data_IF_625284119682
#
_entry.id   IF_625284119682
#
_cell.length_a   1.000
_cell.length_b   1.000
_cell.length_c   1.000
_cell.angle_alpha   90.00
_cell.angle_beta   90.00
_cell.angle_gamma   90.00
#
_symmetry.space_group_name_H-M   'P 1'
#
loop_
_entity.id
_entity.type
_entity.pdbx_description
1 polymer ?
#
# COMPACT_ATOMS: atom_id res chain seq x y z
N UNK A 1 -40.77 -24.04 34.43
CA UNK A 1 -39.76 -22.95 35.28
C UNK A 1 -38.49 -22.76 34.19
N UNK A 2 -38.25 -21.70 33.83
CA UNK A 2 -38.68 -19.93 34.06
C UNK A 2 -38.01 -19.54 32.99
N UNK A 3 -38.73 -18.79 32.33
CA UNK A 3 -38.27 -17.70 30.83
C UNK A 3 -37.47 -16.82 31.72
N UNK A 4 -36.35 -16.16 31.08
CA UNK A 4 -35.92 -14.70 30.79
C UNK A 4 -35.32 -14.92 29.31
N UNK A 5 -36.04 -13.77 28.75
CA UNK A 5 -35.57 -12.37 28.36
C UNK A 5 -35.30 -11.70 27.37
N UNK A 6 -34.73 -12.50 26.02
CA UNK A 6 -35.57 -10.93 25.50
C UNK A 6 -34.13 -10.10 25.29
N UNK A 7 -33.02 -9.90 24.50
CA UNK A 7 -32.65 -9.03 23.38
C UNK A 7 -32.71 -9.50 22.28
N UNK A 8 -34.15 -9.03 21.23
CA UNK A 8 -34.54 -8.85 20.03
C UNK A 8 -33.65 -7.13 19.71
N UNK A 9 -31.91 -7.23 18.87
CA UNK A 9 -31.64 -6.80 18.07
C UNK A 9 -32.77 -6.49 16.83
N UNK A 10 -33.68 -5.55 17.09
CA UNK A 10 -34.57 -4.86 16.44
C UNK A 10 -33.81 -3.17 16.30
N UNK A 11 -32.99 -3.07 15.75
CA UNK A 11 -32.54 -1.94 15.48
C UNK A 11 -31.49 -2.25 14.91
N UNK A 12 -31.76 -2.06 13.14
CA UNK A 12 -31.24 -1.42 12.17
C UNK A 12 -32.42 -1.54 10.78
N UNK A 13 -32.73 -2.71 10.79
CA UNK A 13 -34.49 -2.60 9.88
C UNK A 13 -34.93 -1.08 9.49
N UNK A 14 -35.02 -0.89 10.77
CA UNK A 14 -35.95 0.70 10.17
C UNK A 14 -35.15 2.04 9.74
N UNK A 15 -34.52 1.67 9.13
CA UNK A 15 -34.54 2.63 8.26
C UNK A 15 -34.17 2.11 6.72
N UNK A 16 -34.79 1.16 6.13
CA UNK A 16 -34.68 0.40 4.72
C UNK A 16 -36.29 0.78 4.32
N UNK A 17 -36.95 0.71 5.26
CA UNK A 17 -38.32 0.77 4.72
C UNK A 17 -39.18 1.96 4.79
N UNK A 18 -38.15 3.16 4.82
CA UNK A 18 -38.81 4.58 4.64
C UNK A 18 -38.30 5.78 4.05
N UNK A 19 -37.09 4.73 3.15
CA UNK A 19 -36.59 5.68 1.62
C UNK A 19 -37.30 5.17 0.76
N UNK A 20 -38.37 3.94 0.41
CA UNK A 20 -38.48 3.59 -0.76
C UNK A 20 -40.41 4.04 -1.10
N UNK A 21 -40.19 5.22 -0.46
CA UNK A 21 -41.60 5.88 -1.60
C UNK A 21 -41.11 6.96 -2.61
N UNK A 22 -40.27 6.71 -3.45
CA UNK A 22 -40.36 7.28 -4.87
C UNK A 22 -41.20 6.24 -5.74
N UNK A 23 -42.36 5.79 -5.31
CA UNK A 23 -43.23 6.55 -6.00
C UNK A 23 -43.33 7.54 -7.25
N UNK A 24 -43.05 7.51 -8.33
CA UNK A 24 -43.31 8.79 -8.94
C UNK A 24 -45.05 9.33 -9.04
N UNK A 25 -45.65 8.85 -8.13
CA UNK A 25 -46.73 9.77 -7.94
C UNK A 25 -46.54 10.80 -6.89
N UNK A 26 -47.19 11.65 -8.07
CA UNK A 26 -47.27 13.18 -7.19
C UNK A 26 -46.07 14.31 -6.47
N UNK A 27 -45.38 14.59 -7.56
CA UNK A 27 -45.02 15.99 -7.62
C UNK A 27 -46.13 16.55 -8.06
N UNK A 28 -47.10 16.36 -8.06
CA UNK A 28 -48.39 16.92 -9.15
C UNK A 28 -48.39 18.10 -8.17
N UNK A 29 -48.25 19.21 -8.88
CA UNK A 29 -48.16 20.07 -8.28
C UNK A 29 -47.78 21.12 -7.07
N UNK A 30 -46.00 21.48 -7.18
CA UNK A 30 -45.46 22.11 -6.07
C UNK A 30 -45.96 23.15 -5.95
N UNK A 31 -46.22 23.91 -4.57
CA UNK A 31 -47.09 25.81 -5.23
C UNK A 31 -45.97 26.70 -5.17
N UNK A 32 -44.87 26.36 -4.51
CA UNK A 32 -43.69 27.31 -4.97
C UNK A 32 -42.10 27.03 -5.54
N UNK A 33 -41.86 27.58 -5.67
CA UNK A 33 -40.16 27.66 -6.17
C UNK A 33 -39.09 27.01 -5.19
N UNK A 34 -39.92 27.26 -3.61
CA UNK A 34 -38.75 27.39 -2.52
C UNK A 34 -39.19 25.52 -2.44
N UNK A 35 -40.13 25.49 -2.14
CA UNK A 35 -39.91 23.67 -2.20
C UNK A 35 -39.85 22.65 -2.84
N UNK A 36 -39.85 22.64 -4.39
CA UNK A 36 -38.65 22.24 -5.32
C UNK A 36 -37.40 22.29 -4.98
N UNK A 37 -37.29 23.47 -4.91
CA UNK A 37 -35.49 23.62 -4.30
C UNK A 37 -34.95 23.30 -3.04
N UNK A 38 -35.88 22.74 -2.19
CA UNK A 38 -35.72 22.19 -0.25
C UNK A 38 -35.90 20.61 -1.13
N UNK A 39 -36.95 20.11 -1.86
CA UNK A 39 -36.76 18.79 -1.89
C UNK A 39 -35.55 18.29 -2.52
N UNK A 40 -35.05 18.77 -3.63
CA UNK A 40 -33.96 18.65 -4.88
C UNK A 40 -32.86 18.09 -3.67
N UNK A 41 -32.26 19.44 -2.63
CA UNK A 41 -30.97 19.46 -2.00
C UNK A 41 -31.55 18.53 -1.01
N UNK A 42 -32.73 17.67 -0.27
CA UNK A 42 -32.97 16.75 0.59
C UNK A 42 -32.33 15.53 -0.61
N UNK A 43 -33.24 15.55 -1.32
CA UNK A 43 -32.59 13.98 -2.59
C UNK A 43 -31.17 13.80 -2.84
N UNK A 44 -30.54 14.63 -2.90
CA UNK A 44 -28.91 15.08 -3.28
C UNK A 44 -28.80 14.50 -2.29
N UNK A 45 -28.83 15.13 -0.67
CA UNK A 45 -28.09 14.70 0.36
C UNK A 45 -28.35 12.97 0.91
N UNK A 46 -29.18 12.96 0.72
CA UNK A 46 -30.05 11.47 0.79
C UNK A 46 -29.20 10.63 -0.02
N UNK A 47 -29.01 10.92 -1.23
CA UNK A 47 -28.42 10.04 -1.93
C UNK A 47 -26.89 9.85 -2.01
N UNK A 48 -26.34 10.89 -0.99
CA UNK A 48 -24.86 10.68 -1.13
C UNK A 48 -24.95 9.62 0.08
N UNK A 49 -25.84 9.96 1.20
CA UNK A 49 -25.85 9.64 2.48
C UNK A 49 -25.45 7.94 2.84
N UNK A 50 -26.91 7.46 1.68
CA UNK A 50 -27.15 6.23 1.53
C UNK A 50 -26.07 5.21 1.54
N UNK A 51 -25.17 5.49 0.83
CA UNK A 51 -23.84 4.63 0.34
C UNK A 51 -23.26 4.94 1.79
N UNK A 52 -23.21 6.20 2.34
CA UNK A 52 -21.90 5.88 3.47
C UNK A 52 -22.65 5.56 4.42
N UNK A 53 -23.58 6.01 4.68
CA UNK A 53 -24.64 5.22 6.02
C UNK A 53 -24.40 4.08 6.34
N UNK A 54 -25.01 2.64 5.19
CA UNK A 54 -24.42 1.79 4.82
C UNK A 54 -22.79 1.10 5.13
N UNK A 55 -22.24 1.95 4.24
CA UNK A 55 -20.70 1.72 4.74
C UNK A 55 -20.00 1.68 5.98
N UNK A 56 -20.66 2.85 7.50
CA UNK A 56 -20.32 2.79 8.59
C UNK A 56 -21.07 1.34 9.16
N UNK A 57 -21.92 0.82 8.40
CA UNK A 57 -22.66 -0.38 9.17
C UNK A 57 -21.63 -1.52 8.90
N UNK A 58 -20.05 -1.19 7.67
CA UNK A 58 -20.08 -2.45 7.16
C UNK A 58 -20.46 -2.99 5.53
N UNK A 59 -21.78 -2.53 4.98
CA UNK A 59 -21.98 -3.16 4.28
C UNK A 59 -21.57 -2.09 2.48
N UNK A 60 -21.35 -2.59 1.74
CA UNK A 60 -21.37 -1.78 0.51
C UNK A 60 -22.53 -2.12 -0.48
N UNK A 61 -23.23 -0.67 -0.93
CA UNK A 61 -24.60 -0.37 -1.78
C UNK A 61 -24.50 -0.92 -3.22
N UNK A 62 -24.87 -1.71 -3.76
CA UNK A 62 -24.64 -2.64 -5.05
C UNK A 62 -25.22 -0.91 -6.25
N UNK A 63 -24.49 -0.81 -7.39
CA UNK A 63 -24.75 0.44 -7.88
C UNK A 63 -26.22 -0.06 -8.69
N UNK A 64 -26.81 -1.41 -8.92
CA UNK A 64 -27.80 -1.51 -9.05
C UNK A 64 -29.26 -1.09 -8.06
N UNK A 65 -28.69 -0.91 -7.40
CA UNK A 65 -29.96 0.08 -6.38
C UNK A 65 -29.45 1.73 -6.26
N UNK A 66 -28.37 1.67 -6.96
CA UNK A 66 -28.19 3.42 -7.02
C UNK A 66 -28.16 4.82 -8.45
N UNK A 67 -28.05 3.46 -9.36
CA UNK A 67 -28.63 3.73 -10.65
C UNK A 67 -30.25 4.61 -10.70
N UNK A 68 -30.85 3.69 -9.90
CA UNK A 68 -32.20 4.10 -9.77
C UNK A 68 -32.46 5.89 -9.35
N UNK A 69 -31.82 5.65 -7.98
CA UNK A 69 -31.65 7.17 -7.47
C UNK A 69 -31.14 8.39 -8.24
N UNK A 70 -29.85 7.59 -9.04
CA UNK A 70 -29.23 8.84 -9.28
C UNK A 70 -30.04 9.45 -11.06
N UNK A 71 -30.45 8.46 -11.66
CA UNK A 71 -31.64 8.49 -12.53
C UNK A 71 -33.11 9.82 -11.85
N UNK A 72 -33.36 9.12 -11.02
CA UNK A 72 -34.39 10.57 -9.70
C UNK A 72 -33.91 11.54 -9.51
N UNK A 73 -32.59 11.60 -9.12
CA UNK A 73 -31.70 13.06 -8.74
C UNK A 73 -31.57 13.71 -10.36
N UNK A 74 -30.67 13.26 -10.93
CA UNK A 74 -31.10 13.87 -12.33
C UNK A 74 -31.86 14.58 -13.08
N UNK A 75 -33.16 13.69 -13.01
CA UNK A 75 -34.39 14.26 -14.00
C UNK A 75 -34.79 15.54 -12.71
N UNK A 76 -35.24 15.11 -11.26
CA UNK A 76 -35.81 16.03 -10.38
C UNK A 76 -34.67 17.20 -10.46
N UNK A 77 -33.82 17.13 -10.39
CA UNK A 77 -32.15 18.59 -10.47
C UNK A 77 -32.91 19.21 -11.99
N UNK A 78 -32.25 18.30 -13.14
CA UNK A 78 -33.18 19.87 -14.43
C UNK A 78 -34.10 19.83 -14.61
N UNK A 79 -35.86 19.34 -13.85
CA UNK A 79 -36.88 19.87 -13.57
C UNK A 79 -37.47 21.36 -12.62
N UNK A 80 -36.19 21.22 -11.60
CA UNK A 80 -36.28 22.57 -10.64
C UNK A 80 -35.15 23.38 -10.90
N UNK A 81 -34.17 23.54 -12.09
CA UNK A 81 -33.43 24.33 -12.67
C UNK A 81 -34.87 24.96 -13.80
N UNK A 82 -35.34 24.41 -14.23
CA UNK A 82 -36.47 24.70 -15.63
C UNK A 82 -37.15 25.64 -14.49
N UNK A 83 -38.01 24.98 -13.29
CA UNK A 83 -39.15 25.74 -12.38
C UNK A 83 -38.53 27.26 -11.96
N UNK A 84 -36.70 27.28 -10.95
CA UNK A 84 -36.08 28.53 -10.99
C UNK A 84 -35.86 29.22 -12.23
N UNK A 85 -36.04 29.27 -13.58
CA UNK A 85 -35.37 29.93 -14.42
C UNK A 85 -37.20 30.39 -15.15
N UNK A 86 -38.22 29.58 -14.89
CA UNK A 86 -39.40 30.23 -15.74
C UNK A 86 -39.84 31.10 -14.35
N UNK A 87 -39.87 30.91 -13.62
CA UNK A 87 -40.26 31.68 -12.20
C UNK A 87 -40.69 33.07 -12.23
N UNK A 88 -41.48 34.08 -11.37
CA UNK A 88 -41.62 35.41 -11.23
C UNK A 88 -39.59 36.09 -10.27
N UNK A 89 -39.22 35.28 -10.13
CA UNK A 89 -38.31 35.54 -9.48
C UNK A 89 -37.16 36.71 -9.59
N UNK A 90 -36.28 37.64 -9.66
CA UNK A 90 -35.53 38.97 -9.93
C UNK A 90 -34.41 37.45 -10.36
N UNK A 91 -33.69 38.20 -11.59
CA UNK A 91 -32.52 37.43 -11.85
C UNK A 91 -31.48 37.04 -11.33
N UNK A 92 -31.42 38.37 -10.16
CA UNK A 92 -30.29 37.90 -9.36
C UNK A 92 -30.49 36.71 -8.13
N UNK A 93 -31.89 36.79 -8.10
CA UNK A 93 -32.35 35.88 -7.02
C UNK A 93 -32.40 34.35 -7.88
N UNK A 94 -32.65 34.07 -9.49
CA UNK A 94 -32.87 32.78 -10.03
C UNK A 94 -30.84 32.52 -9.83
N UNK A 95 -30.28 33.39 -10.22
CA UNK A 95 -28.89 33.26 -10.55
C UNK A 95 -28.14 32.34 -8.83
N UNK A 96 -28.63 33.04 -7.74
CA UNK A 96 -28.52 32.77 -6.91
C UNK A 96 -28.92 31.64 -6.41
N UNK A 97 -30.38 31.10 -6.56
CA UNK A 97 -31.25 29.71 -6.20
C UNK A 97 -30.08 28.57 -6.98
N UNK A 98 -29.36 28.74 -8.17
CA UNK A 98 -28.96 27.93 -9.16
C UNK A 98 -27.80 27.67 -8.98
N UNK A 99 -26.99 28.61 -8.73
CA UNK A 99 -25.62 28.38 -7.77
C UNK A 99 -25.81 27.67 -6.68
N UNK A 100 -26.67 27.47 -5.75
CA UNK A 100 -26.93 26.79 -4.89
C UNK A 100 -27.11 25.20 -4.87
N UNK A 101 -28.11 24.90 -5.83
CA UNK A 101 -28.15 23.81 -6.17
C UNK A 101 -27.17 23.11 -6.82
N UNK A 102 -26.93 23.90 -8.42
CA UNK A 102 -25.54 23.74 -8.40
C UNK A 102 -24.45 23.09 -8.33
N UNK A 103 -23.64 23.92 -6.85
CA UNK A 103 -23.23 23.39 -5.87
C UNK A 103 -23.53 22.06 -5.12
N UNK A 104 -24.31 21.94 -5.02
CA UNK A 104 -24.74 20.68 -4.16
C UNK A 104 -24.88 19.59 -5.33
N UNK A 105 -25.06 19.58 -6.55
CA UNK A 105 -25.22 18.83 -7.36
C UNK A 105 -23.83 17.92 -7.51
N UNK A 106 -22.91 19.27 -7.63
CA UNK A 106 -21.71 18.91 -8.25
C UNK A 106 -20.60 17.96 -7.35
N UNK A 107 -21.18 18.59 -6.12
CA UNK A 107 -20.72 17.77 -4.53
C UNK A 107 -21.29 16.60 -4.31
N UNK A 108 -22.52 15.96 -4.54
CA UNK A 108 -22.92 15.21 -3.67
C UNK A 108 -22.99 14.22 -5.00
N UNK A 109 -23.42 14.38 -5.93
CA UNK A 109 -23.39 13.56 -7.19
C UNK A 109 -22.89 13.68 -7.87
N UNK A 110 -21.80 14.75 -8.80
CA UNK A 110 -21.07 14.55 -9.26
C UNK A 110 -19.66 13.70 -9.09
N UNK A 111 -19.10 14.53 -7.71
CA UNK A 111 -18.22 14.15 -6.96
C UNK A 111 -18.41 12.96 -5.90
N UNK A 112 -19.36 12.70 -5.91
CA UNK A 112 -19.93 11.12 -4.59
C UNK A 112 -20.57 10.57 -5.21
N UNK A 113 -21.50 10.35 -5.94
CA UNK A 113 -22.93 9.22 -6.00
C UNK A 113 -22.49 8.71 -7.37
N UNK A 114 -21.48 9.42 -8.37
CA UNK A 114 -21.28 8.94 -9.81
C UNK A 114 -20.16 8.05 -9.42
N UNK A 115 -18.93 8.73 -9.17
CA UNK A 115 -17.94 8.11 -8.93
C UNK A 115 -17.76 6.92 -8.04
N UNK A 116 -18.92 6.90 -6.95
CA UNK A 116 -18.88 5.30 -6.26
C UNK A 116 -19.59 4.22 -7.41
N UNK A 117 -20.55 4.96 -8.09
CA UNK A 117 -20.96 3.50 -8.61
C UNK A 117 -19.91 2.97 -9.44
N UNK A 118 -19.02 4.23 -9.77
CA UNK A 118 -17.60 3.87 -11.16
C UNK A 118 -17.30 2.62 -9.96
N UNK A 119 -16.78 3.18 -8.87
CA UNK A 119 -15.67 2.40 -8.38
C UNK A 119 -16.12 1.08 -7.93
N UNK A 120 -17.56 0.83 -7.45
CA UNK A 120 -18.28 -0.40 -7.05
C UNK A 120 -18.24 -1.44 -8.91
N UNK A 121 -18.92 -0.80 -9.40
CA UNK A 121 -18.62 -1.47 -10.99
C UNK A 121 -16.99 -1.87 -11.35
N UNK A 122 -16.09 -1.03 -11.26
CA UNK A 122 -15.06 -1.36 -11.63
C UNK A 122 -14.27 -2.36 -10.73
N UNK A 123 -14.71 -2.68 -9.20
CA UNK A 123 -14.40 -3.61 -8.38
C UNK A 123 -15.15 -4.96 -8.73
N UNK A 124 -16.46 -4.83 -9.08
CA UNK A 124 -17.12 -6.04 -9.19
C UNK A 124 -17.40 -6.82 -10.60
N UNK A 125 -16.87 -5.52 -11.46
CA UNK A 125 -17.17 -5.76 -13.08
C UNK A 125 -15.86 -6.56 -13.43
N UNK A 126 -14.40 -6.06 -13.12
CA UNK A 126 -13.04 -6.35 -13.31
C UNK A 126 -12.17 -7.11 -12.41
N UNK A 127 -12.42 -6.32 -11.07
CA UNK A 127 -11.24 -7.18 -10.08
C UNK A 127 -11.74 -8.45 -9.30
N UNK A 128 -13.26 -9.17 -9.35
CA UNK A 128 -13.74 -10.14 -8.71
C UNK A 128 -13.77 -11.15 -9.65
N UNK A 129 -13.87 -11.10 -11.26
CA UNK A 129 -13.95 -12.07 -12.02
C UNK A 129 -12.69 -12.49 -12.34
N UNK A 130 -11.81 -11.42 -12.36
CA UNK A 130 -10.18 -11.15 -12.67
C UNK A 130 -9.77 -12.70 -11.66
N UNK A 131 -10.08 -12.32 -10.65
CA UNK A 131 -10.00 -13.48 -9.56
C UNK A 131 -10.34 -14.82 -9.13
N UNK A 132 -11.78 -14.47 -10.10
CA UNK A 132 -12.53 -15.87 -10.15
C UNK A 132 -11.72 -16.76 -11.22
N UNK A 133 -11.38 -16.25 -12.55
CA UNK A 133 -10.68 -16.57 -13.67
C UNK A 133 -9.70 -17.35 -13.00
N UNK A 134 -8.58 -16.12 -12.52
CA UNK A 134 -7.12 -17.25 -12.08
C UNK A 134 -7.39 -18.19 -11.19
N UNK A 135 -8.54 -18.41 -10.13
CA UNK A 135 -8.77 -19.31 -9.01
C UNK A 135 -8.99 -20.68 -9.88
N UNK A 136 -9.86 -20.20 -11.01
CA UNK A 136 -10.79 -21.74 -12.13
C UNK A 136 -9.37 -21.90 -12.68
N UNK A 137 -8.39 -21.12 -13.59
CA UNK A 137 -7.32 -21.56 -14.32
C UNK A 137 -6.07 -21.89 -13.25
N UNK A 138 -6.23 -21.69 -12.15
CA UNK A 138 -5.25 -22.17 -11.30
C UNK A 138 -5.89 -24.09 -10.92
N UNK A 139 -6.97 -24.00 -10.41
CA UNK A 139 -7.57 -25.30 -10.13
C UNK A 139 -7.49 -26.37 -11.73
N UNK A 140 -7.41 -26.16 -12.90
CA UNK A 140 -7.10 -27.04 -13.88
C UNK A 140 -5.45 -27.31 -14.75
N UNK A 141 -5.05 -26.31 -13.60
CA UNK A 141 -3.18 -26.11 -14.02
C UNK A 141 -3.38 -25.55 -15.64
N UNK A 142 -4.47 -24.93 -15.85
CA UNK A 142 -4.15 -24.03 -17.28
C UNK A 142 -3.13 -22.90 -17.45
N UNK A 143 -1.74 -23.36 -17.42
CA UNK A 143 -0.81 -21.99 -17.41
C UNK A 143 -1.28 -20.57 -18.25
N UNK A 144 -1.48 -20.92 -19.23
CA UNK A 144 -1.84 -19.75 -20.33
C UNK A 144 -2.99 -19.00 -19.76
N UNK A 145 -4.12 -19.44 -19.52
CA UNK A 145 -4.90 -18.85 -18.91
C UNK A 145 -4.75 -18.03 -17.76
N UNK A 146 -3.63 -18.85 -16.87
CA UNK A 146 -3.39 -17.77 -15.22
C UNK A 146 -2.44 -16.62 -16.03
N UNK A 147 -1.30 -16.65 -17.37
CA UNK A 147 -1.30 -15.43 -17.66
C UNK A 147 -1.63 -14.70 -17.96
N UNK A 148 -2.54 -14.85 -18.77
CA UNK A 148 -3.51 -13.96 -19.66
C UNK A 148 -4.37 -13.26 -18.32
N UNK A 149 -4.70 -14.08 -17.59
CA UNK A 149 -6.04 -13.48 -15.91
C UNK A 149 -4.69 -12.31 -15.48
N UNK A 150 -3.66 -13.25 -15.22
CA UNK A 150 -2.91 -11.91 -14.47
C UNK A 150 -2.55 -11.00 -15.19
N UNK A 151 -2.09 -10.84 -16.56
CA UNK A 151 -1.80 -9.45 -16.97
C UNK A 151 -2.74 -8.52 -17.32
N UNK A 152 -4.05 -8.85 -17.40
CA UNK A 152 -5.24 -8.27 -17.43
C UNK A 152 -5.25 -7.94 -16.28
N UNK A 153 -4.88 -8.59 -15.00
CA UNK A 153 -5.27 -7.74 -13.61
C UNK A 153 -4.26 -6.96 -13.44
N UNK A 154 -3.24 -7.23 -13.64
CA UNK A 154 -2.02 -6.05 -13.29
C UNK A 154 -2.87 -5.15 -14.24
N UNK A 155 -2.80 -5.11 -15.54
CA UNK A 155 -3.55 -3.96 -16.10
C UNK A 155 -4.20 -2.92 -15.60
N UNK A 156 -5.36 -3.86 -14.64
CA UNK A 156 -6.46 -2.74 -14.66
C UNK A 156 -5.81 -2.83 -12.15
N UNK A 157 -4.64 -3.06 -12.02
CA UNK A 157 -4.13 -2.56 -11.00
C UNK A 157 -3.35 -1.37 -11.38
N UNK A 158 -2.72 -1.39 -12.31
CA UNK A 158 -1.51 0.13 -12.57
C UNK A 158 -2.72 1.15 -13.18
N UNK A 159 -3.51 0.71 -14.02
CA UNK A 159 -3.77 1.45 -14.52
C UNK A 159 -5.35 2.56 -14.45
N UNK A 160 -5.96 1.94 -13.66
CA UNK A 160 -7.60 2.10 -13.64
C UNK A 160 -7.78 1.59 -11.80
N UNK A 161 -6.62 1.58 -10.62
CA UNK A 161 -7.11 2.26 -9.81
C UNK A 161 -7.11 3.21 -8.84
N UNK A 162 -7.24 4.07 -9.40
CA UNK A 162 -7.51 5.69 -9.55
C UNK A 162 -9.10 5.94 -9.11
N UNK A 163 -10.08 4.75 -9.96
CA UNK A 163 -11.21 5.02 -10.05
C UNK A 163 -11.63 4.87 -8.59
N UNK A 164 -11.21 4.05 -7.44
CA UNK A 164 -11.37 4.04 -6.29
C UNK A 164 -11.21 4.94 -5.71
N UNK A 165 -10.72 5.69 -5.97
CA UNK A 165 -10.44 7.26 -5.08
C UNK A 165 -11.26 8.07 -5.23
N UNK A 166 -11.83 8.31 -6.25
CA UNK A 166 -12.74 9.34 -7.29
C UNK A 166 -13.93 10.09 -6.46
N UNK A 167 -14.36 9.04 -5.04
CA UNK A 167 -15.82 9.56 -4.74
C UNK A 167 -15.47 10.19 -3.06
N UNK A 168 -16.24 11.08 -2.40
CA UNK A 168 -16.41 11.29 -0.90
C UNK A 168 -16.50 10.29 0.14
N UNK A 169 -16.25 10.02 0.63
CA UNK A 169 -16.59 9.03 1.82
C UNK A 169 -15.53 8.04 2.50
N UNK A 170 -14.80 8.03 3.23
CA UNK A 170 -13.91 7.09 3.88
C UNK A 170 -13.91 5.89 4.07
N UNK A 171 -15.27 5.42 4.90
CA UNK A 171 -15.80 4.04 4.75
C UNK A 171 -15.87 3.18 3.74
N UNK A 172 -16.93 3.50 2.94
CA UNK A 172 -17.17 3.24 1.56
C UNK A 172 -15.78 3.07 0.68
N UNK A 173 -14.84 3.94 0.45
CA UNK A 173 -13.59 3.73 -0.10
C UNK A 173 -12.83 2.35 0.31
N UNK A 174 -12.57 2.30 2.46
CA UNK A 174 -11.42 1.35 3.09
C UNK A 174 -12.53 0.10 2.99
N UNK A 175 -14.32 -0.35 2.92
CA UNK A 175 -14.63 -1.42 2.23
C UNK A 175 -14.11 -1.92 1.00
N UNK A 176 -14.20 -1.06 0.14
CA UNK A 176 -13.90 -1.33 -1.54
C UNK A 176 -12.33 -1.71 -1.51
N UNK A 177 -11.49 -0.98 -1.06
CA UNK A 177 -10.51 -1.37 -0.80
C UNK A 177 -9.82 -2.65 -0.24
N UNK A 178 -10.08 -2.89 0.98
CA UNK A 178 -10.86 -3.90 1.11
C UNK A 178 -11.03 -5.73 1.00
N UNK A 179 -11.85 -5.31 0.45
CA UNK A 179 -12.77 -6.60 0.17
C UNK A 179 -12.59 -6.62 -1.40
N UNK A 180 -11.89 -5.71 -2.17
CA UNK A 180 -11.69 -6.41 -3.82
C UNK A 180 -10.12 -6.26 -4.17
N UNK A 181 -9.61 -5.06 -3.48
CA UNK A 181 -8.59 -4.09 -4.14
C UNK A 181 -7.46 -4.86 -3.21
N UNK A 182 -7.39 -5.27 -2.24
CA UNK A 182 -6.71 -5.85 -1.52
C UNK A 182 -6.35 -7.41 -1.67
N UNK A 183 -7.38 -8.35 -1.84
CA UNK A 183 -7.32 -9.19 -2.50
C UNK A 183 -6.70 -9.92 -3.60
N UNK A 184 -7.35 -8.52 -4.70
CA UNK A 184 -6.58 -8.74 -5.99
C UNK A 184 -4.92 -8.30 -6.09
N UNK A 185 -4.63 -7.47 -5.26
CA UNK A 185 -2.93 -7.33 -5.05
C UNK A 185 -1.91 -8.27 -4.86
N UNK A 186 -2.85 -8.76 -3.54
CA UNK A 186 -2.57 -9.98 -3.32
C UNK A 186 -1.99 -11.23 -4.13
N UNK A 187 -3.37 -11.52 -4.67
CA UNK A 187 -3.07 -12.32 -5.49
C UNK A 187 -1.92 -12.56 -6.84
N UNK A 188 -2.11 -11.03 -6.88
CA UNK A 188 -1.36 -10.24 -8.32
C UNK A 188 -0.01 -10.44 -7.49
N UNK A 189 0.61 -10.19 -6.27
CA UNK A 189 1.93 -10.30 -5.76
C UNK A 189 2.08 -11.81 -5.55
N UNK A 190 1.73 -12.78 -5.32
CA UNK A 190 1.80 -14.39 -5.04
C UNK A 190 2.29 -14.76 -6.31
N UNK A 191 1.77 -14.31 -7.69
CA UNK A 191 1.78 -14.93 -9.52
C UNK A 191 2.99 -13.90 -10.04
N UNK A 192 3.75 -13.31 -9.00
CA UNK A 192 4.46 -12.37 -9.97
C UNK A 192 5.62 -13.51 -10.35
N UNK A 193 6.11 -14.13 -9.44
CA UNK A 193 7.16 -15.43 -10.01
C UNK A 193 6.68 -16.94 -10.75
N UNK A 194 5.78 -17.41 -10.50
CA UNK A 194 5.00 -17.88 -11.18
C UNK A 194 4.51 -17.37 -12.69
N UNK A 195 4.33 -16.67 -13.21
CA UNK A 195 3.90 -16.02 -14.39
C UNK A 195 5.17 -15.71 -15.44
N UNK A 196 5.91 -15.34 -14.28
CA UNK A 196 7.13 -15.09 -14.94
C UNK A 196 7.63 -16.60 -15.25
N UNK A 197 8.12 -17.60 -14.85
CA UNK A 197 8.46 -19.28 -14.80
C UNK A 197 7.42 -19.55 -16.44
N UNK A 198 6.41 -19.53 -16.04
CA UNK A 198 5.44 -19.59 -17.02
C UNK A 198 5.62 -18.89 -18.51
N UNK A 199 5.65 -17.63 -18.35
CA UNK A 199 6.77 -17.12 -19.61
C UNK A 199 7.65 -17.29 -19.97
N UNK A 200 8.91 -18.32 -19.61
CA UNK A 200 9.96 -18.40 -19.80
C UNK A 200 9.77 -20.00 -20.34
N UNK A 201 9.18 -20.47 -19.94
CA UNK A 201 8.32 -21.60 -20.57
C UNK A 201 7.62 -21.55 -21.74
N UNK A 202 7.03 -20.95 -21.89
CA UNK A 202 5.91 -20.97 -23.35
C UNK A 202 7.07 -19.91 -24.21
N UNK A 203 8.01 -19.02 -24.15
CA UNK A 203 9.36 -18.36 -24.54
C UNK A 203 10.27 -19.28 -25.59
N UNK A 204 10.33 -20.87 -24.30
CA UNK A 204 11.70 -21.53 -24.81
C UNK A 204 10.65 -22.82 -25.41
N UNK A 205 9.44 -22.90 -24.97
CA UNK A 205 8.62 -24.14 -26.11
C UNK A 205 8.86 -23.48 -27.89
N UNK A 206 8.58 -22.41 -27.84
CA UNK A 206 8.77 -21.70 -29.20
C UNK A 206 9.55 -21.84 -29.80
N UNK A 207 11.12 -20.84 -28.93
CA UNK A 207 12.35 -21.40 -29.80
C UNK A 207 12.73 -23.01 -30.00
N UNK A 208 12.06 -23.55 -29.26
CA UNK A 208 12.37 -25.40 -29.86
C UNK A 208 11.56 -25.64 -31.21
N UNK A 209 10.24 -25.48 -30.92
CA UNK A 209 9.66 -25.14 -32.44
C UNK A 209 10.01 -24.70 -33.57
N UNK A 210 10.81 -23.57 -33.39
CA UNK A 210 11.58 -22.95 -34.14
C UNK A 210 12.96 -23.79 -34.66
N UNK A 211 13.49 -24.32 -33.81
CA UNK A 211 14.48 -24.85 -34.08
C UNK A 211 16.13 -24.28 -33.34
N UNK A 212 15.35 -22.67 -32.62
CA UNK A 212 16.28 -22.41 -32.03
C UNK A 212 17.09 -22.40 -30.71
N UNK A 213 17.57 -23.78 -30.46
CA UNK A 213 17.90 -24.27 -29.55
C UNK A 213 19.18 -24.09 -28.20
N UNK A 214 19.79 -23.45 -28.96
CA UNK A 214 21.04 -22.27 -28.48
C UNK A 214 20.27 -21.19 -27.29
N UNK A 215 19.64 -20.61 -27.83
CA UNK A 215 18.74 -19.31 -27.59
C UNK A 215 17.54 -20.23 -26.16
N UNK A 216 16.99 -21.02 -26.86
CA UNK A 216 16.01 -22.46 -25.93
C UNK A 216 16.66 -22.26 -24.78
N UNK A 217 18.27 -22.89 -24.58
CA UNK A 217 18.60 -22.71 -23.58
C UNK A 217 19.10 -21.96 -22.65
N UNK A 218 19.45 -20.57 -23.56
CA UNK A 218 19.60 -19.65 -22.63
C UNK A 218 18.29 -18.95 -22.31
N UNK A 219 17.37 -19.60 -22.65
CA UNK A 219 15.92 -18.95 -22.04
C UNK A 219 15.44 -19.60 -20.69
N UNK A 220 15.90 -21.09 -20.70
CA UNK A 220 15.43 -21.69 -19.25
C UNK A 220 16.47 -21.92 -18.14
N UNK A 221 17.68 -21.27 -18.58
CA UNK A 221 18.43 -21.52 -17.38
C UNK A 221 18.36 -20.69 -16.43
N UNK A 222 17.53 -19.31 -16.59
CA UNK A 222 17.40 -18.78 -15.01
C UNK A 222 16.00 -19.43 -13.82
N UNK A 223 15.14 -20.19 -14.77
CA UNK A 223 14.13 -20.77 -14.25
C UNK A 223 14.16 -21.81 -12.91
N UNK A 224 15.59 -22.21 -12.91
CA UNK A 224 15.82 -23.19 -11.96
C UNK A 224 16.00 -21.96 -10.19
N UNK A 225 16.50 -21.11 -10.47
CA UNK A 225 16.62 -20.13 -9.75
C UNK A 225 15.70 -18.93 -9.14
N UNK A 226 14.12 -19.23 -10.16
CA UNK A 226 12.93 -19.12 -9.65
C UNK A 226 12.00 -19.82 -9.22
N UNK A 227 12.31 -21.20 -10.02
CA UNK A 227 11.55 -22.16 -8.99
C UNK A 227 11.77 -22.10 -7.48
N UNK A 228 13.58 -22.11 -6.64
CA UNK A 228 13.61 -21.65 -5.64
C UNK A 228 13.39 -20.78 -4.64
N UNK A 229 12.46 -19.46 -5.14
CA UNK A 229 11.88 -18.70 -4.52
C UNK A 229 10.80 -18.76 -4.86
N UNK A 230 10.29 -19.95 -4.78
CA UNK A 230 8.31 -20.22 -4.70
C UNK A 230 8.21 -20.10 -3.76
N UNK A 231 7.76 -19.40 -2.97
CA UNK A 231 6.95 -19.31 -1.34
C UNK A 231 6.06 -20.08 -1.03
N UNK A 232 5.14 -20.89 -2.07
CA UNK A 232 3.94 -21.83 -1.74
C UNK A 232 3.91 -22.88 -2.15
N UNK A 233 3.37 -24.02 -2.08
CA UNK A 233 3.61 -25.39 -2.59
C UNK A 233 2.08 -25.80 -2.84
N UNK A 234 1.16 -24.66 -3.83
CA UNK A 234 0.11 -25.28 -3.80
C UNK A 234 0.08 -26.39 -5.10
N UNK A 235 -1.10 -26.74 -5.23
CA UNK A 235 -1.47 -27.89 -6.43
C UNK A 235 -0.99 -27.52 -7.57
N UNK A 236 -0.85 -26.61 -7.77
CA UNK A 236 -0.77 -25.81 -8.94
C UNK A 236 0.83 -25.14 -9.79
N UNK A 237 1.64 -24.59 -8.38
CA UNK A 237 2.83 -24.52 -7.67
C UNK A 237 3.61 -26.22 -8.46
N UNK A 238 3.07 -27.27 -7.93
CA UNK A 238 3.59 -28.23 -8.16
C UNK A 238 3.51 -28.92 -9.75
N UNK A 239 2.46 -28.95 -10.20
CA UNK A 239 2.29 -28.78 -11.81
C UNK A 239 3.14 -27.72 -12.50
N UNK A 240 3.57 -26.83 -12.26
CA UNK A 240 4.07 -25.85 -12.97
C UNK A 240 5.73 -26.77 -12.74
N UNK A 241 5.98 -26.63 -11.62
CA UNK A 241 7.48 -27.57 -11.33
C UNK A 241 7.48 -29.03 -12.17
N UNK A 242 6.47 -29.38 -12.39
CA UNK A 242 6.68 -31.11 -12.75
C UNK A 242 6.77 -30.30 -14.76
N UNK A 243 6.07 -29.19 -15.37
CA UNK A 243 6.27 -28.72 -16.59
C UNK A 243 7.89 -28.27 -16.57
N UNK A 244 8.40 -27.31 -15.51
CA UNK A 244 9.72 -26.97 -15.80
C UNK A 244 10.72 -28.07 -15.85
N UNK A 245 10.61 -29.08 -14.85
CA UNK A 245 11.14 -30.45 -14.69
C UNK A 245 11.25 -31.13 -16.58
N UNK A 246 10.39 -31.39 -17.07
CA UNK A 246 10.43 -31.72 -18.34
C UNK A 246 10.61 -31.45 -19.34
N UNK A 247 10.51 -29.88 -19.33
CA UNK A 247 10.88 -29.14 -20.56
C UNK A 247 12.98 -28.64 -20.28
N UNK A 248 13.59 -28.76 -19.16
CA UNK A 248 14.79 -28.91 -18.87
C UNK A 248 15.37 -30.29 -19.31
N UNK A 249 14.52 -31.11 -19.31
CA UNK A 249 15.01 -32.68 -19.81
C UNK A 249 15.43 -32.78 -21.26
N UNK A 250 14.33 -32.14 -21.46
CA UNK A 250 14.38 -31.94 -23.41
C UNK A 250 15.40 -30.89 -23.46
N UNK A 251 15.64 -29.72 -23.37
CA UNK A 251 16.66 -28.91 -23.70
C UNK A 251 18.50 -29.13 -22.91
N UNK A 252 18.30 -30.30 -22.00
CA UNK A 252 19.21 -30.29 -21.18
C UNK A 252 19.35 -31.87 -21.57
N UNK A 253 19.13 -32.57 -22.59
CA UNK A 253 19.25 -34.15 -22.56
C UNK A 253 20.70 -34.70 -21.42
N UNK A 254 20.72 -35.82 -20.76
CA UNK A 254 21.58 -36.61 -20.36
C UNK A 254 22.42 -37.01 -21.41
N UNK A 255 23.78 -37.00 -21.34
CA UNK A 255 24.77 -37.25 -22.37
C UNK A 255 24.30 -38.78 -22.61
N UNK A 256 24.15 -39.31 -23.90
CA UNK A 256 24.27 -39.96 -23.99
C UNK A 256 25.02 -41.75 -24.33
N UNK A 257 25.34 -41.99 -22.98
CA UNK A 257 26.45 -43.02 -23.32
C UNK A 257 26.56 -43.74 -24.50
N UNK A 258 27.54 -43.78 -25.50
CA UNK A 258 27.42 -44.42 -26.45
C UNK A 258 27.92 -46.03 -25.65
N UNK A 259 27.17 -47.03 -25.72
CA UNK A 259 27.28 -48.46 -25.79
C UNK A 259 27.55 -48.98 -27.05
N UNK A 260 29.49 -49.18 -27.20
CA UNK A 260 29.74 -49.75 -28.26
C UNK A 260 30.56 -50.63 -28.27
N UNK A 261 30.56 -52.09 -28.11
CA UNK A 261 30.84 -52.94 -27.94
C UNK A 261 32.55 -52.84 -28.23
N UNK A 262 33.62 -52.93 -27.07
CA UNK A 262 34.81 -53.88 -27.77
C UNK A 262 35.39 -55.01 -27.37
N UNK A 263 36.33 -55.78 -28.19
CA UNK A 263 36.95 -55.38 -29.22
C UNK A 263 38.07 -56.63 -30.82
N UNK A 264 38.76 -56.41 -31.56
CA UNK A 264 40.14 -55.79 -31.46
C UNK A 264 40.97 -55.72 -32.76
N UNK A 265 41.97 -54.81 -32.52
CA UNK A 265 43.27 -54.68 -32.76
C UNK A 265 43.68 -53.96 -34.58
N UNK A 266 44.06 -52.93 -34.45
CA UNK A 266 45.48 -52.50 -35.28
C UNK A 266 46.14 -51.15 -35.59
N UNK A 267 46.92 -50.59 -34.48
CA UNK A 267 47.85 -49.76 -34.48
C UNK A 267 48.13 -48.31 -35.35
N UNK A 268 48.70 -47.47 -34.46
CA UNK A 268 48.81 -45.88 -35.05
C UNK A 268 49.58 -45.51 -36.19
N UNK A 269 49.97 -44.04 -36.37
CA UNK A 269 49.68 -42.71 -35.73
C UNK A 269 49.38 -41.60 -37.22
N UNK A 270 48.74 -40.75 -36.48
CA UNK A 270 48.78 -39.23 -37.33
C UNK A 270 48.33 -38.43 -36.76
N UNK A 271 49.11 -37.46 -35.82
CA UNK A 271 49.10 -36.00 -35.63
C UNK A 271 47.64 -35.22 -36.10
N UNK A 272 47.22 -34.36 -35.30
CA UNK A 272 46.37 -33.40 -35.68
C UNK A 272 45.46 -32.37 -34.37
N UNK A 273 45.96 -31.80 -34.29
CA UNK A 273 46.10 -30.71 -32.68
C UNK A 273 44.87 -30.25 -33.07
N UNK A 274 44.24 -29.94 -31.80
CA UNK A 274 43.26 -28.81 -31.47
C UNK A 274 42.91 -28.22 -30.20
N UNK A 275 43.73 -28.29 -29.29
CA UNK A 275 43.47 -27.44 -28.46
C UNK A 275 43.22 -25.73 -28.58
N UNK A 276 42.11 -24.84 -28.32
CA UNK A 276 42.32 -24.92 -26.72
C UNK A 276 40.78 -23.93 -26.54
N UNK A 277 40.24 -24.54 -25.79
CA UNK A 277 39.12 -23.23 -24.96
C UNK A 277 38.85 -22.75 -24.37
N UNK A 278 38.35 -21.32 -24.52
CA UNK A 278 38.13 -20.24 -23.73
C UNK A 278 38.33 -21.02 -22.29
N UNK A 279 38.31 -19.93 -21.00
CA UNK A 279 38.72 -20.69 -19.77
C UNK A 279 37.45 -20.93 -19.33
N UNK A 280 37.22 -22.27 -18.88
CA UNK A 280 36.42 -22.96 -18.14
C UNK A 280 36.42 -21.87 -16.61
N UNK A 281 35.60 -21.35 -16.10
CA UNK A 281 35.57 -20.52 -14.56
C UNK A 281 35.84 -22.03 -13.68
N UNK A 282 37.08 -21.37 -12.66
CA UNK A 282 37.09 -22.75 -11.67
C UNK A 282 36.21 -22.67 -10.48
N UNK A 283 36.23 -24.31 -10.38
CA UNK A 283 34.78 -23.84 -9.37
C UNK A 283 35.66 -23.67 -7.85
N UNK A 284 36.38 -22.81 -7.44
CA UNK A 284 36.65 -21.46 -6.18
C UNK A 284 35.85 -20.09 -7.08
N UNK A 285 36.11 -20.02 -8.51
CA UNK A 285 35.67 -18.96 -8.64
C UNK A 285 33.94 -18.97 -9.03
N UNK A 286 33.26 -20.17 -9.38
CA UNK A 286 31.90 -19.97 -8.95
C UNK A 286 31.35 -20.36 -7.59
N UNK A 287 32.16 -20.91 -6.77
CA UNK A 287 31.74 -20.89 -5.24
C UNK A 287 32.25 -19.37 -4.76
N UNK A 288 32.59 -18.66 -5.52
CA UNK A 288 33.25 -17.40 -4.75
C UNK A 288 31.72 -16.37 -5.18
N UNK A 289 31.33 -16.88 -6.72
CA UNK A 289 30.10 -15.73 -7.37
C UNK A 289 28.67 -16.09 -6.71
N UNK A 290 28.81 -17.44 -6.59
CA UNK A 290 27.54 -17.95 -5.32
C UNK A 290 27.45 -17.23 -4.42
N UNK A 291 28.52 -17.19 -2.93
CA UNK A 291 28.27 -16.67 -2.17
C UNK A 291 28.07 -14.94 -2.59
N UNK A 292 28.52 -14.48 -3.10
CA UNK A 292 28.58 -12.87 -3.68
C UNK A 292 26.66 -12.83 -3.80
N UNK A 293 26.24 -13.34 -4.69
CA UNK A 293 25.01 -13.21 -5.10
C UNK A 293 23.77 -13.98 -3.97
N UNK A 294 24.34 -15.08 -3.26
CA UNK A 294 23.23 -15.07 -1.99
C UNK A 294 23.78 -14.25 -1.11
N UNK A 295 24.68 -13.27 -0.46
CA UNK A 295 25.00 -12.39 0.54
C UNK A 295 24.62 -11.16 -0.36
N UNK A 296 24.26 -10.82 -1.61
CA UNK A 296 23.49 -9.51 -1.98
C UNK A 296 22.12 -9.71 -1.94
N UNK A 297 21.89 -10.79 -1.91
CA UNK A 297 20.28 -11.35 -2.17
C UNK A 297 19.64 -11.28 -0.21
N UNK A 298 20.44 -11.34 0.38
CA UNK A 298 20.17 -11.74 1.71
C UNK A 298 20.32 -10.17 2.46
N UNK A 299 21.04 -9.50 1.93
CA UNK A 299 21.34 -7.81 2.29
C UNK A 299 20.06 -7.37 1.11
N UNK A 300 19.51 -7.29 0.75
CA UNK A 300 18.80 -6.73 -0.02
C UNK A 300 17.36 -7.04 0.66
N UNK A 301 16.97 -8.42 1.02
CA UNK A 301 15.65 -8.68 1.53
C UNK A 301 15.93 -8.45 3.11
N UNK A 302 16.94 -8.02 3.83
CA UNK A 302 17.28 -7.82 5.56
C UNK A 302 16.14 -6.62 5.47
N UNK A 303 15.23 -6.89 6.79
CA UNK A 303 14.39 -5.54 7.45
C UNK A 303 13.93 -5.61 6.24
N UNK A 304 13.06 -5.58 5.14
CA UNK A 304 12.14 -5.22 4.42
C UNK A 304 11.02 -5.77 4.66
N UNK A 305 10.67 -6.52 5.23
CA UNK A 305 9.79 -7.13 6.09
C UNK A 305 9.04 -5.89 7.23
N UNK A 306 9.73 -5.34 7.79
CA UNK A 306 9.73 -4.48 8.54
C UNK A 306 10.02 -3.20 8.48
N UNK A 307 9.60 -2.80 7.28
CA UNK A 307 10.21 -1.38 5.99
C UNK A 307 9.40 -0.73 6.98
N UNK A 308 7.53 -0.66 7.35
CA UNK A 308 7.09 0.23 7.84
C UNK A 308 7.14 0.71 9.54
N UNK A 309 7.49 -0.17 10.21
CA UNK A 309 8.62 0.74 11.55
C UNK A 309 9.87 1.66 11.45
N UNK A 310 9.93 2.13 9.84
CA UNK A 310 11.54 2.99 9.83
C UNK A 310 10.92 4.08 9.56
N UNK A 311 11.44 5.25 9.65
CA UNK A 311 10.90 6.64 8.91
C UNK A 311 11.50 6.36 7.59
N UNK A 312 10.57 7.47 6.91
CA UNK A 312 11.17 7.80 5.49
C UNK A 312 12.94 7.94 5.41
N UNK A 313 13.03 9.07 6.52
CA UNK A 313 14.20 8.79 6.04
C UNK A 313 15.71 8.02 6.65
N UNK A 314 15.00 6.93 8.03
CA UNK A 314 15.78 6.17 8.17
C UNK A 314 16.01 5.09 7.27
N UNK A 315 14.37 4.98 6.61
CA UNK A 315 14.41 3.94 5.27
C UNK A 315 15.53 4.04 4.46
N UNK A 316 15.65 5.59 4.56
CA UNK A 316 17.15 5.72 3.09
C UNK A 316 18.34 5.89 3.85
N UNK A 317 18.27 6.10 4.60
CA UNK A 317 20.04 5.02 5.05
C UNK A 317 20.29 3.82 5.01
N UNK A 318 19.02 2.98 5.78
CA UNK A 318 19.25 1.52 5.45
C UNK A 318 19.32 1.17 3.20
N UNK A 319 18.87 1.87 3.07
CA UNK A 319 18.94 1.79 1.60
C UNK A 319 20.44 2.40 0.89
N UNK A 320 20.99 3.45 1.44
CA UNK A 320 22.17 3.24 1.40
C UNK A 320 23.13 2.55 2.37
N UNK A 321 23.16 2.41 2.86
CA UNK A 321 24.14 1.08 3.60
C UNK A 321 23.85 -0.56 3.35
N UNK A 322 22.71 -0.53 2.47
CA UNK A 322 22.45 -1.98 1.83
C UNK A 322 23.07 -1.88 0.28
N UNK A 323 23.59 -0.51 -0.34
CA UNK A 323 24.15 -0.17 -1.21
C UNK A 323 25.82 -0.24 -1.12
N UNK A 324 26.15 0.28 -0.21
CA UNK A 324 27.37 0.05 0.41
C UNK A 324 28.14 -1.40 0.98
N UNK A 325 27.21 -1.79 1.16
CA UNK A 325 27.33 -3.35 1.61
C UNK A 325 27.47 -4.56 0.52
N UNK A 326 26.53 -4.01 -0.65
CA UNK A 326 26.57 -4.66 -1.84
C UNK A 326 27.99 -4.33 -2.86
N UNK A 327 28.42 -3.22 -2.64
CA UNK A 327 29.65 -2.78 -3.39
C UNK A 327 30.77 -3.61 -2.29
N UNK A 328 31.06 -4.28 -0.88
CA UNK A 328 31.80 -4.58 0.01
C UNK A 328 32.10 -5.70 -0.36
N UNK A 329 30.47 -6.45 -0.72
CA UNK A 329 30.60 -7.93 -0.97
C UNK A 329 30.85 -8.20 -2.03
N UNK A 330 30.39 -7.49 -3.60
CA UNK A 330 30.93 -7.26 -4.98
C UNK A 330 32.55 -7.53 -5.41
N UNK A 331 33.30 -6.53 -3.83
CA UNK A 331 34.72 -6.61 -3.75
C UNK A 331 35.54 -7.57 -2.90
N UNK A 332 34.91 -8.39 -2.46
CA UNK A 332 35.89 -9.43 -1.72
C UNK A 332 35.95 -10.76 -2.37
N UNK A 333 37.58 -11.27 -2.13
CA UNK A 333 37.73 -11.95 -2.71
C UNK A 333 38.22 -13.16 -2.32
N UNK A 334 37.51 -13.62 -0.93
CA UNK A 334 36.96 -14.97 -0.82
C UNK A 334 35.84 -14.62 -0.46
N UNK A 335 35.39 -16.34 0.20
CA UNK A 335 34.85 -16.50 0.79
C UNK A 335 34.06 -15.94 1.56
N UNK A 336 34.99 -15.99 2.80
CA UNK A 336 35.18 -15.34 4.36
C UNK A 336 35.14 -13.93 4.28
N UNK A 337 35.84 -13.64 3.44
CA UNK A 337 35.49 -11.83 3.18
C UNK A 337 34.05 -11.04 2.80
N UNK A 338 33.19 -11.74 1.97
CA UNK A 338 32.16 -11.89 1.20
C UNK A 338 30.92 -12.32 2.95
N UNK A 339 31.37 -13.04 3.97
CA UNK A 339 30.45 -13.28 5.26
C UNK A 339 30.65 -12.00 6.15
N UNK A 340 31.98 -11.63 5.95
CA UNK A 340 32.29 -10.46 6.39
C UNK A 340 31.66 -9.42 5.99
N UNK A 341 32.17 -8.81 5.17
CA UNK A 341 31.56 -7.66 4.35
C UNK A 341 29.38 -7.38 4.63
N UNK A 342 28.86 -8.52 4.60
CA UNK A 342 27.78 -9.43 4.78
C UNK A 342 27.00 -8.96 6.07
N UNK A 343 28.24 -9.29 7.31
CA UNK A 343 28.14 -9.30 8.88
C UNK A 343 27.93 -7.56 9.26
N UNK A 344 28.97 -7.49 8.72
CA UNK A 344 29.32 -5.68 8.63
C UNK A 344 28.24 -4.82 8.69
N UNK A 345 27.68 -5.18 7.09
CA UNK A 345 26.69 -4.19 6.46
C UNK A 345 25.34 -4.59 7.29
N UNK A 346 24.97 -5.59 7.73
CA UNK A 346 23.85 -6.01 8.98
C UNK A 346 23.90 -5.00 10.14
N UNK A 347 25.51 -5.43 10.68
CA UNK A 347 25.21 -4.23 12.04
C UNK A 347 25.32 -2.92 11.85
N UNK A 348 25.37 -2.60 10.66
CA UNK A 348 25.51 -0.84 10.43
C UNK A 348 23.95 -0.90 9.99
N UNK A 349 23.17 -1.77 9.70
CA UNK A 349 21.52 -1.33 9.26
C UNK A 349 20.67 -1.82 11.04
N UNK A 350 21.56 -2.46 11.35
CA UNK A 350 20.87 -2.65 13.03
C UNK A 350 21.20 -1.39 14.25
N UNK A 351 21.64 -0.10 13.51
CA UNK A 351 22.33 0.68 14.77
C UNK A 351 20.85 1.28 13.99
N UNK A 352 19.94 1.04 12.94
CA UNK A 352 19.32 2.38 12.81
C UNK A 352 17.85 2.38 13.47
N UNK A 353 17.52 3.61 13.93
CA UNK A 353 16.62 3.49 14.86
C UNK A 353 14.85 3.45 14.52
N UNK A 354 14.34 2.41 14.68
CA UNK A 354 12.94 2.51 14.23
C UNK A 354 12.03 3.70 14.69
N UNK A 355 10.62 3.49 14.41
CA UNK A 355 9.61 5.07 14.72
C UNK A 355 9.37 4.73 16.51
N UNK A 356 9.20 3.62 16.80
CA UNK A 356 8.60 2.88 18.13
C UNK A 356 9.92 3.52 18.74
N UNK A 357 11.12 3.61 18.41
CA UNK A 357 12.38 4.18 19.21
C UNK A 357 12.53 5.80 19.76
N UNK A 358 11.88 6.38 18.92
CA UNK A 358 12.13 7.82 18.79
C UNK A 358 11.23 8.67 20.32
N UNK A 359 12.27 9.13 21.07
CA UNK A 359 11.78 9.85 21.95
C UNK A 359 12.09 11.47 21.94
N UNK A 360 11.44 11.79 20.94
CA UNK A 360 11.95 13.48 20.39
C UNK A 360 10.55 14.17 20.45
N UNK A 361 10.40 15.13 20.20
CA UNK A 361 9.41 16.41 20.47
C UNK A 361 9.10 17.09 19.26
N UNK A 362 8.36 17.20 18.82
CA UNK A 362 7.91 18.25 18.02
C UNK A 362 7.98 19.35 17.83
N UNK A 363 6.90 19.56 18.80
CA UNK A 363 6.94 21.41 19.93
C UNK A 363 7.19 21.00 21.29
N UNK A 364 7.17 22.26 21.96
CA UNK A 364 6.90 22.53 23.14
C UNK A 364 6.35 24.04 23.56
N UNK A 365 5.14 24.42 23.88
CA UNK A 365 4.75 25.62 24.06
C UNK A 365 4.87 25.57 26.07
N UNK A 366 4.66 27.53 26.35
CA UNK A 366 4.88 27.84 27.69
C UNK A 366 4.06 28.74 27.63
N UNK A 367 2.72 28.34 28.63
CA UNK A 367 1.04 29.43 28.31
C UNK A 367 0.68 29.53 27.16
N UNK A 368 1.29 28.14 26.06
CA UNK A 368 0.71 28.74 24.42
C UNK A 368 1.18 29.22 24.00
N UNK A 369 2.64 29.58 24.14
CA UNK A 369 3.63 29.84 23.32
C UNK A 369 4.85 29.52 23.10
N UNK A 370 5.12 29.30 21.67
CA UNK A 370 5.62 28.26 20.99
C UNK A 370 7.18 28.96 21.41
N UNK A 371 8.40 28.06 22.26
CA UNK A 371 9.63 27.53 22.67
C UNK A 371 10.35 27.31 21.67
N UNK A 372 11.29 28.03 21.32
CA UNK A 372 12.38 28.36 20.64
C UNK A 372 13.71 27.24 21.01
N UNK A 373 14.17 26.37 20.12
CA UNK A 373 14.90 25.08 20.33
C UNK A 373 16.52 26.06 20.33
N UNK A 374 17.24 25.52 20.98
CA UNK A 374 18.77 26.41 20.91
C UNK A 374 19.07 25.14 20.01
N UNK A 375 19.99 25.57 18.75
CA UNK A 375 20.52 25.76 17.61
C UNK A 375 21.53 24.66 18.23
N UNK A 376 22.68 24.93 19.21
CA UNK A 376 24.11 24.12 18.93
C UNK A 376 23.43 22.87 20.36
N UNK A 377 22.55 23.10 20.91
CA UNK A 377 21.63 21.95 21.47
C UNK A 377 20.13 21.81 21.79
N UNK A 378 19.58 20.72 20.72
CA UNK A 378 18.11 20.13 20.54
C UNK A 378 17.29 20.01 21.99
N UNK A 379 17.99 19.80 22.61
CA UNK A 379 17.19 19.52 24.06
C UNK A 379 16.94 20.61 24.89
N UNK A 380 17.12 21.68 24.57
CA UNK A 380 17.58 23.17 25.06
C UNK A 380 16.20 23.77 24.42
N UNK A 381 15.29 24.71 25.09
CA UNK A 381 14.46 25.30 24.46
C UNK A 381 14.61 26.85 25.47
N UNK A 382 14.69 27.85 24.88
CA UNK A 382 14.25 29.39 25.27
C UNK A 382 13.21 29.78 24.75
N UNK A 383 11.99 30.18 26.10
CA UNK A 383 10.98 30.96 26.00
C UNK A 383 10.74 32.17 26.44
N UNK A 384 10.05 33.16 25.80
CA UNK A 384 9.69 34.10 26.18
C UNK A 384 8.44 34.51 26.48
N UNK A 385 8.54 35.08 28.00
CA UNK A 385 6.56 35.68 27.74
C UNK A 385 6.54 36.99 28.02
N UNK A 386 5.16 37.42 27.75
CA UNK A 386 5.04 38.91 28.16
C UNK A 386 5.12 39.79 29.04
N UNK A 387 5.38 40.75 29.00
CA UNK A 387 6.22 41.50 30.38
C UNK A 387 4.75 41.22 31.46
N UNK A 388 5.17 41.75 32.72
CA UNK A 388 3.86 41.21 33.83
C UNK A 388 3.66 39.59 34.05
N UNK A 389 4.24 38.71 33.20
CA UNK A 389 4.04 37.45 33.75
C UNK A 389 4.72 37.27 34.94
N UNK A 390 4.17 36.17 35.73
CA UNK A 390 5.42 36.34 37.04
C UNK A 390 5.56 34.81 37.24
N UNK A 391 6.79 34.46 36.81
CA UNK A 391 7.64 32.78 36.44
C UNK A 391 6.92 31.64 37.89
N UNK A 392 6.81 32.60 38.47
CA UNK A 392 6.34 31.52 40.19
C UNK A 392 4.88 31.20 39.81
N UNK A 393 4.27 31.85 38.87
CA UNK A 393 2.68 30.95 38.66
C UNK A 393 2.64 30.40 37.44
N UNK A 394 3.77 29.78 37.07
CA UNK A 394 3.72 29.35 35.86
C UNK A 394 3.76 27.52 36.62
N UNK A 395 2.21 26.86 36.27
CA UNK A 395 2.45 25.30 36.56
C UNK A 395 2.96 24.51 36.02
N UNK A 396 3.11 22.83 36.10
CA UNK A 396 3.16 22.29 35.23
C UNK A 396 2.48 21.99 34.32
N UNK A 397 0.95 21.87 33.71
CA UNK A 397 0.04 22.12 32.95
C UNK A 397 0.12 22.88 32.03
N UNK A 398 0.94 24.46 32.28
CA UNK A 398 1.37 25.08 31.59
C UNK A 398 2.03 24.81 30.24
N UNK A 399 2.90 23.83 30.63
CA UNK A 399 3.77 23.22 29.90
C UNK A 399 3.09 22.01 29.12
N UNK A 400 3.17 22.25 27.48
CA UNK A 400 2.61 21.25 26.43
C UNK A 400 3.94 21.21 25.66
N UNK A 401 4.24 20.03 26.00
CA UNK A 401 5.16 19.22 24.94
C UNK A 401 4.47 18.06 24.00
N UNK A 402 4.25 18.49 22.35
CA UNK A 402 4.12 17.40 21.22
C UNK A 402 5.05 16.04 20.97
N UNK A 403 5.01 15.25 21.53
CA UNK A 403 6.03 13.97 20.56
C UNK A 403 6.11 13.76 19.13
N UNK A 404 7.17 13.27 18.87
CA UNK A 404 6.94 13.50 17.63
C UNK A 404 6.67 12.05 16.92
N UNK A 405 6.83 11.10 18.00
CA UNK A 405 5.83 9.99 17.82
C UNK A 405 5.17 9.65 18.77
N UNK A 406 3.48 9.49 17.95
CA UNK A 406 2.49 9.71 18.69
C UNK A 406 2.13 8.64 19.82
N UNK A 407 2.92 7.66 20.34
CA UNK A 407 2.82 6.72 21.08
C UNK A 407 3.65 7.03 22.18
N UNK A 408 5.08 7.88 21.94
CA UNK A 408 5.50 8.19 22.83
C UNK A 408 4.82 8.96 24.29
N UNK A 409 5.48 8.59 25.15
CA UNK A 409 5.35 8.84 26.93
C UNK A 409 5.71 10.03 27.53
N UNK A 410 4.83 11.32 27.48
CA UNK A 410 5.47 12.36 27.89
C UNK A 410 5.09 12.19 29.54
N UNK A 411 6.50 12.40 30.63
CA UNK A 411 6.41 11.60 31.81
C UNK A 411 6.27 13.27 32.61
N UNK A 412 6.71 13.42 33.78
CA UNK A 412 6.14 14.61 34.69
C UNK A 412 6.97 15.68 34.53
N UNK A 413 6.19 16.82 34.19
CA UNK A 413 6.66 18.37 33.73
C UNK A 413 7.39 18.24 35.21
N UNK A 414 8.72 18.78 35.30
CA UNK A 414 9.28 19.71 36.54
C UNK A 414 10.15 20.68 36.99
N UNK A 415 10.02 21.40 37.58
CA UNK A 415 10.98 22.68 37.98
C UNK A 415 11.37 22.62 39.22
N UNK A 416 12.54 23.41 39.71
CA UNK A 416 13.56 23.27 40.18
C UNK A 416 13.46 24.91 40.35
N UNK A 417 13.84 25.70 39.64
CA UNK A 417 13.83 27.37 40.17
C UNK A 417 12.72 28.23 40.02
N UNK A 418 11.69 27.78 40.80
CA UNK A 418 10.56 28.54 41.06
C UNK A 418 10.12 29.34 39.25
N UNK A 419 10.33 28.12 38.30
CA UNK A 419 9.43 28.68 36.73
C UNK A 419 10.26 29.06 36.28
N UNK A 420 11.90 29.18 36.34
CA UNK A 420 12.44 29.98 35.41
C UNK A 420 13.01 28.79 34.56
N UNK A 421 13.63 27.51 34.82
CA UNK A 421 13.80 26.48 33.97
C UNK A 421 12.59 25.37 34.59
N UNK A 422 12.64 24.43 33.34
CA UNK A 422 11.26 23.71 33.66
C UNK A 422 12.28 22.28 32.74
N UNK A 423 11.87 20.77 33.25
CA UNK A 423 12.61 19.85 32.27
C UNK A 423 10.89 18.91 32.05
N UNK A 424 10.66 18.48 30.74
CA UNK A 424 10.32 17.45 30.34
C UNK A 424 10.90 15.77 29.44
N UNK A 425 10.42 15.01 30.25
CA UNK A 425 10.62 13.78 29.42
C UNK A 425 10.11 13.54 28.87
N UNK A 426 10.61 12.36 28.41
CA UNK A 426 9.97 12.25 27.11
C UNK A 426 10.53 10.60 26.82
N UNK A 427 9.63 9.97 26.64
CA UNK A 427 10.10 7.90 26.75
C UNK A 427 9.19 7.84 25.14
N UNK A 428 10.52 6.97 24.46
CA UNK A 428 9.73 6.24 23.27
C UNK A 428 8.83 5.12 23.79
N UNK A 429 7.85 4.71 22.55
CA UNK A 429 6.83 3.58 22.72
C UNK A 429 7.24 2.57 22.96
N UNK A 430 8.55 2.01 22.81
CA UNK A 430 9.09 0.89 22.86
C UNK A 430 9.74 0.84 25.16
N UNK A 431 9.58 1.90 25.22
CA UNK A 431 9.60 2.22 26.94
C UNK A 431 11.65 2.47 26.83
N UNK A 432 12.14 2.35 25.95
CA UNK A 432 13.63 1.77 26.16
C UNK A 432 14.59 3.23 25.96
N UNK A 433 13.89 3.98 25.23
CA UNK A 433 14.96 5.38 25.11
C UNK A 433 13.99 6.79 25.70
N UNK A 434 14.82 7.11 26.48
CA UNK A 434 14.62 8.04 27.07
C UNK A 434 15.31 9.72 27.05
N UNK A 435 14.35 10.90 26.54
CA UNK A 435 15.00 12.06 26.17
C UNK A 435 14.54 13.26 27.26
N UNK A 436 15.37 14.08 28.01
CA UNK A 436 14.62 15.21 28.90
C UNK A 436 15.46 16.57 27.88
N UNK A 437 13.98 17.14 27.82
CA UNK A 437 14.15 18.20 27.50
C UNK A 437 14.25 19.46 28.40
N UNK A 438 14.99 20.94 28.26
CA UNK A 438 14.88 21.12 29.49
C UNK A 438 14.72 23.00 28.69
N UNK A 439 13.71 23.57 29.24
CA UNK A 439 13.14 24.68 28.88
C UNK A 439 13.81 25.87 29.91
N UNK A 440 14.35 26.95 29.08
CA UNK A 440 14.27 28.29 29.82
C UNK A 440 12.99 28.96 29.69
N UNK A 441 12.83 29.61 30.73
CA UNK A 441 11.49 30.33 30.63
C UNK A 441 12.44 31.91 30.89
N UNK A 442 12.18 33.38 30.19
CA UNK A 442 12.58 34.64 30.47
C UNK A 442 11.14 34.98 30.54
N UNK A 443 11.16 36.43 30.68
CA UNK A 443 10.24 37.62 30.64
C UNK A 443 10.56 38.85 30.26
N UNK A 444 9.68 39.12 29.12
CA UNK A 444 10.27 40.88 28.53
C UNK A 444 10.21 41.81 29.53
N UNK A 445 11.05 42.03 29.77
CA UNK A 445 11.21 43.57 30.22
C UNK A 445 9.82 44.28 30.17
N UNK A 446 9.69 45.27 30.84
CA UNK A 446 8.63 46.20 31.05
C UNK A 446 9.33 46.95 30.54
N UNK A 447 8.84 48.11 29.79
CA UNK A 447 9.69 49.24 29.52
C UNK A 447 9.29 50.13 30.51
N UNK A 448 9.78 51.09 31.05
CA UNK A 448 9.49 52.00 31.89
C UNK A 448 8.86 53.42 31.55
#
# INVERSE_FOLDING_TARGET
>A
MKRKLWKEIVVVVLFISSIWSFSPIAYGKTSSVQQSIDAIKMEMKKAALYYIETALEGDLVPSSSLDPVLNSVKKNYQETRKIILTSNLSEKDKQTKLKEIDALYEEKIVKGLIPYIDAYNYATKYLDPLLKEIKEAEAKNDFQAVEKAYHKLSVQLKSRTSILYRFTGKAPRDLLLEKYKKPADEKRYELIIPVTIIMKITNTQQLLLEGKKAEAKKAIEDIPSLVTKLSSVNAFHKALMKEVDRLLAIVFPAPVTPVNPTPPVIQPPTSGSGENEGPSETSVQRALRIAKTNANTELENYKVDVKDNYSTANWAQIISLKTAGNKAINAAKTTTEVTKALDDAKAAINLIQTKSQVSTVSTITVKGIAAIADPANPTLYNVELPAGTVLADIEATDIMATPTDMHAVIGTVTTTNGGTTWKVTVTSEDGKTTTTYTINVTVTPQEN
#
